data_IF_660113743288
#
_entry.id   IF_660113743288
#
_cell.length_a   1.000
_cell.length_b   1.000
_cell.length_c   1.000
_cell.angle_alpha   90.00
_cell.angle_beta   90.00
_cell.angle_gamma   90.00
#
_symmetry.space_group_name_H-M   'P 1'
#
loop_
_entity.id
_entity.type
_entity.pdbx_description
1 polymer ?
#
# COMPACT_ATOMS: atom_id res chain seq x y z
N UNK A 1 5.03 2.91 33.96
CA UNK A 1 5.09 3.48 32.80
C UNK A 1 5.90 2.91 31.84
N UNK A 2 6.36 1.71 30.39
CA UNK A 2 7.28 1.67 30.40
C UNK A 2 7.77 2.59 28.90
N UNK A 3 9.08 2.97 28.94
CA UNK A 3 9.53 4.11 27.78
C UNK A 3 10.93 3.30 27.04
N UNK A 4 10.06 3.04 25.49
CA UNK A 4 10.12 2.48 24.33
C UNK A 4 12.22 3.00 24.77
N UNK A 5 13.35 2.15 24.29
CA UNK A 5 14.29 2.55 24.59
C UNK A 5 15.70 3.10 23.11
N UNK A 6 14.38 3.16 22.38
CA UNK A 6 14.62 4.33 21.21
C UNK A 6 13.22 4.78 20.66
N UNK A 7 13.76 6.02 21.05
CA UNK A 7 13.24 7.12 19.55
C UNK A 7 13.56 7.22 18.37
N UNK A 8 12.26 7.37 17.29
CA UNK A 8 13.04 7.69 16.01
C UNK A 8 13.39 8.83 15.77
N UNK A 9 14.38 9.44 15.00
CA UNK A 9 14.21 11.37 15.23
C UNK A 9 13.74 11.15 13.62
N UNK A 10 12.47 11.80 13.92
CA UNK A 10 11.80 12.11 11.99
C UNK A 10 11.49 13.57 12.41
N UNK A 11 11.41 13.79 11.06
CA UNK A 11 11.72 15.06 10.72
C UNK A 11 10.40 15.51 10.33
N UNK A 12 9.19 15.00 9.24
CA UNK A 12 8.17 15.24 9.17
C UNK A 12 7.53 13.78 8.51
N UNK A 13 6.13 13.84 8.87
CA UNK A 13 4.82 13.06 8.78
C UNK A 13 5.57 11.71 7.58
N UNK A 14 6.53 12.78 6.39
CA UNK A 14 6.61 11.57 5.18
C UNK A 14 8.15 11.48 5.33
N UNK A 15 8.90 11.66 6.32
CA UNK A 15 9.91 11.16 6.44
C UNK A 15 10.47 9.64 6.81
N UNK A 16 11.46 8.74 5.49
CA UNK A 16 11.61 7.86 5.05
C UNK A 16 12.76 7.49 5.41
N UNK A 17 13.99 7.72 6.32
CA UNK A 17 15.01 7.87 7.03
C UNK A 17 15.19 6.54 7.43
N UNK A 18 14.46 5.86 7.51
CA UNK A 18 14.41 4.64 8.80
C UNK A 18 13.82 3.31 7.45
N UNK A 19 13.93 3.59 6.22
CA UNK A 19 13.69 2.57 5.36
C UNK A 19 15.16 3.08 4.17
N UNK A 20 15.19 1.50 3.80
CA UNK A 20 16.41 1.82 2.66
C UNK A 20 16.10 2.82 1.27
N UNK A 21 17.27 3.52 1.22
CA UNK A 21 17.21 4.35 -0.31
C UNK A 21 16.91 3.32 -1.70
N UNK A 22 17.56 2.36 -1.33
CA UNK A 22 17.19 1.36 -2.38
C UNK A 22 15.60 1.15 -3.27
N UNK A 23 14.81 2.20 -1.95
CA UNK A 23 13.26 1.78 -2.37
C UNK A 23 12.87 3.29 -2.52
N UNK A 24 13.54 3.72 -1.76
CA UNK A 24 12.30 5.42 -1.35
C UNK A 24 12.97 6.39 -2.41
N UNK A 25 14.34 6.00 -2.87
CA UNK A 25 14.89 7.11 -4.22
C UNK A 25 13.93 6.61 -5.52
N UNK A 26 13.77 5.63 -5.83
CA UNK A 26 12.56 4.79 -6.70
C UNK A 26 11.26 5.82 -7.15
N UNK A 27 11.36 5.96 -8.71
CA UNK A 27 10.13 6.58 -9.01
C UNK A 27 8.62 5.96 -8.75
N UNK A 28 7.96 6.48 -8.22
CA UNK A 28 6.15 5.70 -7.98
C UNK A 28 5.61 5.02 -9.36
N UNK A 29 5.53 4.11 -9.76
CA UNK A 29 4.66 3.58 -10.53
C UNK A 29 4.12 2.53 -9.81
N UNK A 30 2.70 2.30 -10.68
CA UNK A 30 1.78 1.30 -10.85
C UNK A 30 1.96 0.81 -11.88
N UNK A 31 2.47 -0.86 -11.76
CA UNK A 31 2.60 -1.44 -12.79
C UNK A 31 1.27 -2.24 -13.03
N UNK A 32 0.51 -1.95 -14.35
CA UNK A 32 -0.53 -2.89 -15.06
C UNK A 32 -0.02 -4.04 -14.50
N UNK A 33 -1.41 -5.14 -14.63
CA UNK A 33 -0.91 -6.64 -15.05
C UNK A 33 -1.18 -6.64 -16.32
N UNK A 34 -0.60 -7.63 -16.56
CA UNK A 34 0.20 -8.17 -17.72
C UNK A 34 -0.80 -8.59 -18.87
N UNK A 35 -2.05 -8.56 -18.32
CA UNK A 35 -3.16 -9.21 -19.02
C UNK A 35 -4.31 -8.32 -19.35
N UNK A 36 -3.85 -7.34 -20.45
CA UNK A 36 -5.30 -6.59 -20.96
C UNK A 36 -6.04 -7.25 -21.90
N UNK A 37 -5.68 -8.13 -22.10
CA UNK A 37 -6.49 -8.64 -23.05
C UNK A 37 -7.31 -10.28 -23.03
N UNK A 38 -7.58 -10.28 -21.50
CA UNK A 38 -8.20 -11.03 -20.87
C UNK A 38 -9.62 -10.23 -20.71
N UNK A 39 -9.47 -9.03 -20.37
CA UNK A 39 -10.59 -7.54 -19.96
C UNK A 39 -11.59 -7.34 -20.85
N UNK A 40 -11.62 -7.68 -22.09
CA UNK A 40 -12.51 -7.27 -22.97
C UNK A 40 -13.56 -8.46 -23.28
N UNK A 41 -13.68 -9.46 -22.75
CA UNK A 41 -14.46 -10.69 -23.28
C UNK A 41 -14.66 -11.57 -22.18
N UNK A 42 -14.21 -10.54 -20.66
CA UNK A 42 -14.66 -10.99 -19.23
C UNK A 42 -16.30 -11.07 -18.91
N UNK A 43 -17.44 -11.68 -18.99
CA UNK A 43 -18.48 -11.21 -18.54
C UNK A 43 -18.56 -11.13 -16.76
N UNK A 44 -18.92 -10.05 -16.32
CA UNK A 44 -19.34 -9.83 -14.48
C UNK A 44 -18.45 -10.67 -13.84
N UNK A 45 -19.04 -11.67 -14.04
CA UNK A 45 -18.24 -13.06 -13.20
C UNK A 45 -17.25 -13.62 -13.12
N UNK A 46 -16.01 -12.89 -13.71
CA UNK A 46 -14.65 -13.38 -13.90
C UNK A 46 -13.89 -12.22 -13.47
N UNK A 47 -14.30 -11.29 -12.40
CA UNK A 47 -13.71 -10.18 -12.01
C UNK A 47 -13.14 -10.89 -10.91
N UNK A 48 -11.87 -11.53 -10.28
CA UNK A 48 -11.75 -11.88 -8.94
C UNK A 48 -11.93 -11.38 -8.11
N UNK A 49 -13.30 -11.79 -7.28
CA UNK A 49 -14.05 -11.42 -6.16
C UNK A 49 -12.89 -11.48 -4.42
N UNK A 50 -12.32 -10.54 -4.46
CA UNK A 50 -11.61 -11.10 -3.17
C UNK A 50 -12.58 -10.77 -1.89
N UNK A 51 -13.05 -11.90 -1.29
CA UNK A 51 -13.84 -11.33 -0.07
C UNK A 51 -12.63 -10.70 0.75
N UNK A 52 -13.61 -9.75 1.68
CA UNK A 52 -12.89 -8.78 2.47
C UNK A 52 -11.50 -7.72 1.89
N UNK A 53 -11.36 -7.61 1.04
CA UNK A 53 -10.55 -7.01 0.54
C UNK A 53 -10.66 -5.20 0.89
N UNK A 54 -12.55 -4.52 0.70
CA UNK A 54 -12.88 -3.77 1.03
C UNK A 54 -12.84 -3.62 2.60
N UNK A 55 -11.84 -2.55 3.01
CA UNK A 55 -11.73 -1.98 4.34
C UNK A 55 -11.88 -0.92 4.47
N UNK A 56 -12.72 -0.44 5.33
CA UNK A 56 -12.83 0.65 6.42
C UNK A 56 -12.67 1.08 7.87
N UNK A 57 -11.93 1.50 8.46
CA UNK A 57 -11.67 1.76 9.82
C UNK A 57 -12.78 2.42 10.41
N UNK A 58 -13.76 2.19 11.02
CA UNK A 58 -14.07 3.47 11.71
C UNK A 58 -13.56 4.21 12.85
N UNK A 59 -13.76 5.26 12.21
CA UNK A 59 -12.89 6.15 13.42
C UNK A 59 -13.94 6.67 14.36
N UNK A 60 -13.30 5.80 15.18
CA UNK A 60 -13.99 6.48 16.79
C UNK A 60 -13.44 7.79 16.99
N UNK A 61 -14.44 8.86 16.42
CA UNK A 61 -14.22 10.06 17.24
C UNK A 61 -14.11 10.22 18.78
#
# INVERSE_FOLDING_TARGET
QLVPPFKPQVTSEIDTRYFDDEFTAQSITITPPDHYDTAGSLESDQRTHFPQFSYSASIRE
#
